data_IF_083086668063
#
_entry.id   IF_083086668063
#
_cell.length_a   1.000
_cell.length_b   1.000
_cell.length_c   1.000
_cell.angle_alpha   90.00
_cell.angle_beta   90.00
_cell.angle_gamma   90.00
#
_symmetry.space_group_name_H-M   'P 1'
#
loop_
_entity.id
_entity.type
_entity.pdbx_description
1 polymer ?
#
# COMPACT_ATOMS: atom_id res chain seq x y z
N UNK A 1 -1.05 -70.63 14.49
CA UNK A 1 -1.65 -70.35 16.35
C UNK A 1 -1.20 -69.14 16.51
N UNK A 2 -1.92 -68.55 16.94
CA UNK A 2 -1.95 -66.82 17.47
C UNK A 2 -0.58 -66.92 18.29
N UNK A 3 0.08 -65.20 17.80
CA UNK A 3 -0.17 -64.60 19.18
C UNK A 3 -0.04 -62.92 18.30
N UNK A 4 -0.78 -62.07 18.32
CA UNK A 4 -0.58 -60.54 18.68
C UNK A 4 0.46 -60.22 19.39
N UNK A 5 1.10 -59.12 18.91
CA UNK A 5 1.80 -57.96 20.33
C UNK A 5 1.17 -56.92 19.58
N UNK A 6 0.70 -55.85 20.24
CA UNK A 6 0.36 -54.55 20.04
C UNK A 6 1.42 -53.76 21.05
N UNK A 7 2.07 -53.25 20.90
CA UNK A 7 2.93 -51.65 21.31
C UNK A 7 2.04 -50.55 21.30
N UNK A 8 1.31 -50.47 22.21
CA UNK A 8 1.19 -49.15 22.39
C UNK A 8 2.41 -47.85 22.54
N UNK A 9 2.56 -46.91 22.02
CA UNK A 9 3.22 -46.07 22.60
C UNK A 9 2.85 -44.82 21.73
N UNK A 10 1.88 -44.43 22.33
CA UNK A 10 1.65 -42.60 23.02
C UNK A 10 2.17 -41.78 22.82
N UNK A 11 1.12 -41.19 22.10
CA UNK A 11 0.86 -39.52 22.38
C UNK A 11 1.92 -38.90 21.81
N UNK A 12 2.57 -38.53 21.15
CA UNK A 12 3.07 -37.50 20.52
C UNK A 12 2.58 -36.04 20.75
N UNK A 13 2.18 -35.71 22.15
CA UNK A 13 1.82 -34.48 22.50
C UNK A 13 2.64 -33.01 21.46
N UNK A 14 2.39 -32.93 20.68
CA UNK A 14 3.32 -31.57 20.03
C UNK A 14 2.28 -30.41 21.39
N UNK A 15 4.32 -30.26 22.24
CA UNK A 15 4.58 -29.53 23.15
C UNK A 15 3.69 -27.94 22.34
N UNK A 16 3.11 -27.79 23.26
CA UNK A 16 2.31 -26.46 23.29
C UNK A 16 3.03 -25.64 24.21
N UNK A 17 4.17 -24.66 23.10
CA UNK A 17 5.55 -23.75 23.91
C UNK A 17 4.16 -22.89 24.21
N UNK A 18 4.01 -22.58 25.73
CA UNK A 18 3.37 -21.34 25.90
C UNK A 18 3.93 -19.94 24.99
N UNK A 19 2.99 -19.65 25.01
CA UNK A 19 3.39 -17.48 24.19
C UNK A 19 3.93 -16.69 26.16
N UNK A 20 5.38 -16.72 26.08
CA UNK A 20 5.80 -15.94 27.00
C UNK A 20 5.79 -14.53 26.68
N UNK A 21 4.82 -13.96 26.81
CA UNK A 21 4.69 -12.34 26.25
C UNK A 21 6.28 -11.92 27.02
N UNK A 22 7.29 -12.50 26.75
CA UNK A 22 8.76 -11.18 26.49
C UNK A 22 8.06 -10.14 25.20
N UNK A 23 7.98 -9.18 26.75
CA UNK A 23 7.51 -7.67 26.08
C UNK A 23 7.85 -7.62 24.80
N UNK A 24 7.06 -7.19 23.98
CA UNK A 24 7.13 -6.96 22.77
C UNK A 24 7.97 -5.08 22.75
N UNK A 25 8.65 -5.26 22.64
CA UNK A 25 9.53 -3.92 22.34
C UNK A 25 8.40 -3.74 20.79
N UNK A 26 7.62 -3.68 20.89
CA UNK A 26 6.86 -3.15 19.56
C UNK A 26 8.05 -1.31 19.53
N UNK A 27 8.61 -1.52 18.44
CA UNK A 27 8.83 -0.16 18.40
C UNK A 27 8.14 0.61 18.75
N UNK A 28 8.63 2.03 19.00
CA UNK A 28 7.19 2.80 19.81
C UNK A 28 6.40 2.76 18.58
N UNK A 29 5.00 2.57 18.61
CA UNK A 29 3.75 3.33 17.99
C UNK A 29 4.07 5.29 17.84
N UNK A 30 4.77 5.56 17.45
CA UNK A 30 5.38 6.82 17.06
C UNK A 30 4.32 6.86 15.88
N UNK A 31 3.01 7.88 16.06
CA UNK A 31 2.43 8.15 15.05
C UNK A 31 2.20 7.03 14.07
N UNK A 32 0.71 6.09 13.91
CA UNK A 32 0.05 6.23 12.88
C UNK A 32 -0.60 7.42 11.88
N UNK A 33 1.10 8.07 11.90
CA UNK A 33 0.41 9.77 11.58
C UNK A 33 2.20 10.07 10.88
N UNK A 34 3.04 9.18 10.56
CA UNK A 34 4.96 9.32 10.24
C UNK A 34 4.56 10.11 9.03
N UNK A 35 5.69 11.30 9.21
CA UNK A 35 5.87 11.97 7.82
C UNK A 35 6.11 10.95 6.62
N UNK A 36 5.26 10.56 5.52
CA UNK A 36 5.09 9.67 4.79
C UNK A 36 5.93 10.96 3.57
N UNK A 37 6.27 9.96 2.92
CA UNK A 37 7.22 10.99 1.68
C UNK A 37 5.90 11.38 0.61
N UNK A 38 5.92 10.50 0.22
CA UNK A 38 4.28 10.30 -0.43
C UNK A 38 3.38 9.07 0.32
N UNK A 39 1.98 9.60 -0.67
CA UNK A 39 0.60 8.80 0.04
C UNK A 39 0.35 8.24 -1.25
N UNK A 40 -0.17 6.83 -1.79
CA UNK A 40 -0.67 7.08 -2.72
C UNK A 40 -2.08 6.41 -2.61
N UNK A 41 -3.03 6.65 -3.10
CA UNK A 41 -4.33 6.36 -2.93
C UNK A 41 -4.56 5.17 -4.80
N UNK A 42 -4.54 4.26 -4.41
CA UNK A 42 -5.08 3.02 -5.50
C UNK A 42 -6.48 3.20 -5.54
N UNK A 43 -6.93 2.05 -6.69
CA UNK A 43 -8.48 2.11 -7.09
C UNK A 43 -9.36 1.14 -6.86
N UNK A 44 -8.49 0.36 -5.12
CA UNK A 44 -9.36 -0.45 -4.60
C UNK A 44 -10.94 0.12 -3.88
N UNK A 45 -10.97 0.03 -2.59
CA UNK A 45 -12.01 0.34 -1.44
C UNK A 45 -11.61 1.67 -1.03
N UNK A 46 -12.37 2.78 -1.17
CA UNK A 46 -11.92 3.77 -0.62
C UNK A 46 -11.96 3.89 0.96
N UNK A 47 -10.74 4.79 1.54
CA UNK A 47 -10.71 4.30 2.90
C UNK A 47 -11.88 4.88 3.71
N UNK A 48 -12.45 4.12 4.81
CA UNK A 48 -13.36 4.79 5.67
C UNK A 48 -12.76 4.85 6.97
N UNK A 49 -12.27 4.26 7.23
CA UNK A 49 -11.41 4.65 8.94
C UNK A 49 -10.79 5.32 9.34
N UNK A 50 -11.08 6.17 10.22
CA UNK A 50 -10.20 7.63 10.73
C UNK A 50 -8.54 7.44 10.55
N UNK A 51 -7.90 6.97 10.44
CA UNK A 51 -6.61 6.14 10.30
C UNK A 51 -6.38 7.05 9.18
N UNK A 52 -6.57 5.95 8.19
CA UNK A 52 -6.12 6.38 6.44
C UNK A 52 -6.73 7.37 5.96
N UNK A 53 -7.80 7.83 6.50
CA UNK A 53 -8.67 8.93 5.94
C UNK A 53 -7.62 10.35 6.54
N UNK A 54 -7.17 10.09 7.63
CA UNK A 54 -6.36 11.42 8.58
C UNK A 54 -5.05 11.45 7.68
N UNK A 55 -4.45 10.59 7.15
CA UNK A 55 -3.21 10.18 6.48
C UNK A 55 -3.41 10.94 5.08
N UNK A 56 -4.34 10.55 4.84
CA UNK A 56 -4.97 11.03 2.88
C UNK A 56 -5.01 12.63 3.24
N UNK A 57 -5.92 13.28 4.14
CA UNK A 57 -5.70 14.55 4.36
C UNK A 57 -4.54 15.26 4.82
N UNK A 58 -3.91 14.82 5.51
CA UNK A 58 -2.46 15.35 5.99
C UNK A 58 -1.34 15.44 5.00
N UNK A 59 -1.76 14.54 4.17
CA UNK A 59 -0.91 14.11 2.65
C UNK A 59 0.02 15.30 2.16
N UNK A 60 0.70 15.96 2.09
CA UNK A 60 1.86 16.44 1.29
C UNK A 60 2.15 16.61 -0.06
N UNK A 61 1.87 14.93 -0.46
CA UNK A 61 2.21 14.79 -1.35
C UNK A 61 1.55 13.57 -1.88
N UNK A 62 0.20 13.87 -2.60
CA UNK A 62 -0.73 12.94 -2.81
C UNK A 62 -0.91 12.68 -4.40
N UNK A 63 -0.29 11.04 -4.52
CA UNK A 63 -0.70 10.82 -5.59
C UNK A 63 -1.39 10.06 -6.18
N UNK A 64 -2.81 9.61 -7.09
CA UNK A 64 -3.68 9.11 -7.28
C UNK A 64 -3.75 8.64 -8.39
N UNK A 65 -3.76 7.19 -8.49
CA UNK A 65 -4.47 5.98 -9.75
C UNK A 65 -5.41 7.15 -10.15
N UNK A 66 -5.35 7.13 -11.41
CA UNK A 66 -6.59 7.87 -12.19
C UNK A 66 -8.12 7.18 -12.00
N UNK A 67 -8.18 5.99 -11.77
CA UNK A 67 -9.06 5.51 -11.04
C UNK A 67 -9.71 5.36 -9.87
N UNK A 68 -9.16 6.45 -8.99
CA UNK A 68 -9.14 6.60 -7.68
C UNK A 68 -9.56 8.42 -7.60
N UNK A 69 -9.35 8.77 -8.65
CA UNK A 69 -10.13 10.34 -8.48
C UNK A 69 -11.17 10.65 -8.22
N UNK A 70 -12.25 10.16 -8.94
CA UNK A 70 -13.69 10.00 -8.77
C UNK A 70 -13.90 10.00 -7.04
N UNK A 71 -13.65 9.11 -6.77
CA UNK A 71 -14.31 8.45 -4.80
C UNK A 71 -13.21 9.50 -4.73
N UNK A 72 -12.12 10.27 -4.52
CA UNK A 72 -11.26 11.18 -3.81
C UNK A 72 -11.87 12.84 -4.25
N UNK A 73 -12.54 13.19 -5.05
CA UNK A 73 -13.32 14.21 -5.38
C UNK A 73 -14.83 14.35 -4.56
N UNK A 74 -15.23 13.34 -4.12
CA UNK A 74 -16.22 13.37 -2.78
C UNK A 74 -16.36 13.79 -1.62
N UNK A 75 -14.72 13.66 -1.54
CA UNK A 75 -13.99 13.83 -0.48
C UNK A 75 -13.57 15.41 0.01
N UNK A 76 -13.55 16.23 -1.03
CA UNK A 76 -13.02 17.69 -1.84
C UNK A 76 -11.72 17.69 -1.02
N UNK A 77 -10.86 16.45 -1.43
CA UNK A 77 -9.24 16.28 -1.42
C UNK A 77 -8.61 16.56 -2.45
N UNK A 78 -7.86 17.47 -2.35
CA UNK A 78 -7.31 17.78 -3.86
C UNK A 78 -5.70 17.03 -3.83
N UNK A 79 -5.97 16.20 -5.17
CA UNK A 79 -4.36 15.38 -5.18
C UNK A 79 -3.28 16.31 -5.94
N UNK A 80 -1.85 15.89 -5.92
CA UNK A 80 -0.95 16.54 -5.68
C UNK A 80 -0.38 15.95 -7.19
N UNK A 81 -1.06 14.73 -8.27
CA UNK A 81 -1.15 14.44 -9.17
C UNK A 81 -1.66 13.14 -9.49
N UNK A 82 -1.95 12.84 -10.55
CA UNK A 82 -3.20 11.79 -11.19
C UNK A 82 -2.55 11.10 -11.81
N UNK A 83 -2.10 9.66 -11.91
CA UNK A 83 -1.37 9.00 -12.66
C UNK A 83 -1.87 7.86 -13.11
N UNK A 84 -1.95 7.72 -14.41
CA UNK A 84 -2.65 6.12 -14.86
C UNK A 84 -2.35 6.02 -16.44
N UNK A 85 -3.03 5.17 -16.91
CA UNK A 85 -2.98 5.04 -18.44
C UNK A 85 -3.98 5.65 -19.02
N UNK A 86 -5.02 5.94 -18.14
CA UNK A 86 -5.85 6.97 -18.45
C UNK A 86 -7.64 6.22 -18.78
N UNK A 87 -7.54 4.88 -18.86
CA UNK A 87 -8.83 3.98 -19.40
C UNK A 87 -9.90 4.31 -18.74
N UNK A 88 -9.59 4.94 -16.87
CA UNK A 88 -10.58 4.95 -15.74
C UNK A 88 -11.20 6.32 -16.19
N UNK A 89 -10.84 7.49 -16.83
CA UNK A 89 -10.84 8.53 -16.25
C UNK A 89 -12.19 9.03 -17.55
N UNK A 90 -13.23 9.65 -17.40
CA UNK A 90 -13.59 10.74 -18.31
C UNK A 90 -13.21 11.86 -18.94
N UNK A 91 -13.37 11.92 -20.20
CA UNK A 91 -12.76 13.21 -20.57
C UNK A 91 -13.01 14.71 -20.49
N UNK A 92 -13.76 15.15 -19.63
CA UNK A 92 -14.50 15.51 -18.58
C UNK A 92 -13.31 15.92 -17.30
N UNK A 93 -13.09 15.03 -16.61
CA UNK A 93 -12.02 14.85 -15.94
C UNK A 93 -11.17 15.08 -16.10
N UNK A 94 -10.55 14.29 -17.14
CA UNK A 94 -9.00 14.38 -18.03
C UNK A 94 -8.64 15.83 -18.13
N UNK A 95 -9.44 16.72 -18.25
CA UNK A 95 -9.70 18.17 -18.99
C UNK A 95 -9.50 19.05 -17.78
N UNK A 96 -10.51 18.87 -17.07
CA UNK A 96 -10.39 19.61 -15.64
C UNK A 96 -8.80 19.17 -14.87
N UNK A 97 -8.14 18.07 -14.44
CA UNK A 97 -6.96 18.13 -14.08
C UNK A 97 -5.80 17.91 -15.05
N UNK A 98 -6.20 17.91 -16.41
CA UNK A 98 -5.28 18.01 -17.05
C UNK A 98 -3.75 18.47 -16.93
N UNK A 99 -3.79 19.92 -15.63
CA UNK A 99 -2.70 20.49 -15.25
C UNK A 99 -1.98 19.42 -13.98
N UNK A 100 -2.58 18.05 -13.64
CA UNK A 100 -2.00 17.61 -12.61
C UNK A 100 -2.20 15.68 -13.29
N UNK A 101 -2.42 16.03 -14.52
CA UNK A 101 -2.91 14.52 -15.40
C UNK A 101 -1.43 13.95 -15.66
N UNK A 102 -0.76 13.03 -15.47
CA UNK A 102 0.38 12.37 -16.12
C UNK A 102 -0.30 11.09 -16.80
N UNK A 103 -0.41 10.78 -17.60
CA UNK A 103 -1.04 9.78 -18.22
C UNK A 103 0.60 8.77 -18.65
N UNK A 104 0.88 7.44 -18.39
CA UNK A 104 1.85 6.71 -18.73
C UNK A 104 1.21 5.70 -19.72
N UNK A 105 1.72 5.69 -20.72
CA UNK A 105 1.47 4.33 -21.71
C UNK A 105 2.20 3.36 -21.30
N UNK A 106 3.11 2.64 -20.61
CA UNK A 106 3.78 1.83 -20.38
C UNK A 106 2.83 0.48 -20.30
N UNK A 107 2.50 -0.50 -20.51
CA UNK A 107 1.26 -1.50 -20.04
C UNK A 107 1.77 -2.84 -19.09
N UNK A 108 3.17 -2.91 -19.12
CA UNK A 108 3.51 -3.65 -18.13
C UNK A 108 3.60 -3.51 -16.66
N UNK A 109 2.86 -2.49 -16.80
CA UNK A 109 2.90 -1.86 -14.30
C UNK A 109 1.72 -1.27 -14.78
N UNK A 110 0.77 -2.14 -13.47
CA UNK A 110 -0.54 -1.25 -13.13
C UNK A 110 -0.64 -0.07 -12.18
N UNK A 111 -1.53 0.14 -12.44
CA UNK A 111 -1.65 1.83 -11.73
C UNK A 111 -0.91 2.63 -10.87
N UNK A 112 -0.95 1.26 -9.59
CA UNK A 112 -0.29 1.44 -8.36
C UNK A 112 1.50 1.28 -8.73
N UNK A 113 2.08 0.69 -9.35
CA UNK A 113 3.50 1.05 -9.88
C UNK A 113 4.31 2.32 -10.41
N UNK A 114 2.84 2.62 -11.67
CA UNK A 114 2.95 3.66 -12.22
C UNK A 114 2.82 5.29 -11.07
N UNK A 115 2.30 5.15 -10.15
CA UNK A 115 1.66 5.97 -9.68
C UNK A 115 3.17 5.72 -8.26
N UNK A 116 3.52 5.02 -7.87
CA UNK A 116 4.99 4.93 -7.13
C UNK A 116 6.18 5.48 -7.69
N UNK A 117 6.50 4.98 -9.04
CA UNK A 117 7.48 5.67 -9.97
C UNK A 117 7.46 6.77 -10.40
N UNK A 118 6.08 7.28 -10.27
CA UNK A 118 6.00 8.88 -10.72
C UNK A 118 6.13 9.96 -9.30
N UNK A 119 6.08 8.99 -8.23
CA UNK A 119 6.13 9.55 -6.94
C UNK A 119 7.89 9.32 -6.51
N UNK A 120 8.37 8.46 -7.05
CA UNK A 120 9.65 8.37 -6.42
C UNK A 120 10.50 9.35 -6.89
N UNK A 121 10.31 9.57 -8.44
CA UNK A 121 11.15 9.98 -9.23
C UNK A 121 10.81 12.21 -9.44
N UNK A 122 10.08 12.29 -8.74
CA UNK A 122 9.50 13.40 -7.98
C UNK A 122 10.36 13.67 -6.83
N UNK A 123 10.66 13.17 -5.88
CA UNK A 123 11.00 13.08 -4.43
C UNK A 123 12.64 13.80 -4.65
N UNK A 124 12.76 14.75 -3.98
CA UNK A 124 14.07 15.59 -3.57
C UNK A 124 14.60 14.21 -2.40
N UNK A 125 15.22 13.22 -3.13
CA UNK A 125 16.11 12.76 -1.83
C UNK A 125 17.52 13.42 -1.45
N UNK A 126 17.40 13.44 0.16
CA UNK A 126 18.66 14.20 0.74
C UNK A 126 19.75 12.91 0.84
N UNK A 127 20.44 12.94 -0.60
CA UNK A 127 21.49 11.79 -0.45
C UNK A 127 22.66 11.98 0.86
N UNK A 128 22.86 12.47 2.34
CA UNK A 128 23.59 12.51 3.22
C UNK A 128 22.69 11.35 4.06
N UNK A 129 21.25 11.18 4.13
CA UNK A 129 20.42 10.77 4.96
C UNK A 129 20.28 9.23 5.11
N UNK A 130 21.11 8.81 3.73
CA UNK A 130 20.22 7.18 3.28
C UNK A 130 19.41 6.58 3.57
N UNK A 131 18.45 7.21 3.97
CA UNK A 131 16.96 6.55 4.44
C UNK A 131 16.40 6.31 3.30
N UNK A 132 15.70 5.47 3.25
CA UNK A 132 14.88 5.13 2.15
C UNK A 132 13.45 5.98 2.32
N UNK A 133 12.97 6.34 1.56
CA UNK A 133 12.04 7.54 1.32
C UNK A 133 10.46 6.82 1.72
N UNK A 134 9.67 6.77 2.90
CA UNK A 134 8.79 6.20 3.09
C UNK A 134 7.01 6.44 2.44
N UNK A 135 6.60 5.80 2.25
CA UNK A 135 5.24 5.72 0.77
C UNK A 135 4.26 5.00 1.55
N UNK A 136 3.36 5.43 1.69
CA UNK A 136 2.10 4.91 2.36
C UNK A 136 1.10 5.09 0.92
N UNK A 137 0.12 3.79 1.35
CA UNK A 137 -0.52 3.01 0.47
C UNK A 137 -2.06 2.81 1.08
N UNK A 138 -2.72 3.60 0.12
CA UNK A 138 -4.42 3.10 0.43
C UNK A 138 -5.05 2.49 -0.60
N UNK A 139 -6.63 2.40 -0.30
CA UNK A 139 -7.50 2.49 -0.91
C UNK A 139 -6.52 0.79 -2.16
N UNK A 140 -5.55 0.20 -1.54
CA UNK A 140 -4.85 -0.87 -2.08
C UNK A 140 -5.56 -2.12 -1.68
N UNK A 141 -6.95 -2.40 -1.39
CA UNK A 141 -7.64 -3.30 -1.33
C UNK A 141 -9.00 -2.92 -1.82
N UNK A 142 -10.14 -4.33 -1.56
CA UNK A 142 -11.50 -4.43 -1.27
C UNK A 142 -12.44 -4.55 -2.20
N UNK A 143 -11.72 -4.41 -3.73
CA UNK A 143 -12.36 -4.62 -5.29
C UNK A 143 -11.83 -5.95 -5.54
N UNK A 144 -11.11 -6.21 -6.80
CA UNK A 144 -10.67 -7.56 -7.06
C UNK A 144 -9.75 -8.37 -6.61
N UNK A 145 -9.72 -9.00 -5.79
CA UNK A 145 -8.81 -9.87 -4.86
C UNK A 145 -7.63 -10.53 -5.51
N UNK A 146 -7.39 -10.72 -6.94
CA UNK A 146 -6.26 -10.78 -7.56
C UNK A 146 -5.71 -9.79 -7.77
N UNK A 147 -6.00 -8.75 -7.61
CA UNK A 147 -5.55 -7.60 -7.77
C UNK A 147 -4.84 -6.77 -6.25
N UNK A 148 -5.58 -6.60 -5.03
CA UNK A 148 -5.38 -6.79 -4.23
C UNK A 148 -4.03 -8.01 -3.83
N UNK A 149 -4.20 -9.13 -4.13
CA UNK A 149 -2.98 -9.88 -4.04
C UNK A 149 -1.45 -9.49 -4.87
N UNK A 150 -1.66 -8.58 -5.83
CA UNK A 150 -1.10 -8.17 -6.79
C UNK A 150 -0.56 -7.11 -6.12
N UNK A 151 -1.21 -6.12 -5.66
CA UNK A 151 -0.90 -4.76 -4.53
C UNK A 151 -0.50 -4.70 -3.49
N UNK A 152 -0.29 -6.34 -2.87
CA UNK A 152 0.27 -6.38 -1.75
C UNK A 152 1.64 -7.39 -1.95
N UNK A 153 1.94 -7.95 -2.67
CA UNK A 153 3.41 -8.84 -3.68
C UNK A 153 4.07 -7.60 -4.14
N UNK A 154 3.46 -6.56 -4.29
CA UNK A 154 4.18 -5.13 -5.00
C UNK A 154 4.85 -4.59 -3.45
N UNK A 155 4.88 -4.07 -2.54
CA UNK A 155 5.05 -3.85 -1.62
C UNK A 155 6.61 -4.49 -1.16
N UNK A 156 6.56 -6.04 -1.03
CA UNK A 156 8.23 -6.26 -1.44
C UNK A 156 8.99 -6.08 -2.54
N UNK A 157 8.37 -5.82 -3.47
CA UNK A 157 8.87 -5.32 -4.83
C UNK A 157 9.38 -3.93 -4.63
N UNK A 158 8.82 -3.16 -4.19
CA UNK A 158 9.01 -1.51 -4.06
C UNK A 158 10.31 -1.27 -2.76
N UNK A 159 9.91 -2.29 -1.69
CA UNK A 159 11.20 -2.16 -0.70
C UNK A 159 12.59 -2.54 -1.21
N UNK A 160 12.66 -4.02 -2.46
CA UNK A 160 13.40 -4.49 -2.72
C UNK A 160 14.31 -3.86 -3.80
N UNK A 161 13.64 -3.58 -4.53
CA UNK A 161 13.97 -3.18 -6.44
C UNK A 161 13.91 -1.22 -6.32
N UNK A 162 13.01 -0.88 -6.30
CA UNK A 162 12.60 0.63 -5.91
C UNK A 162 13.39 1.48 -4.38
N UNK A 163 14.04 0.77 -3.58
CA UNK A 163 14.55 1.52 -2.53
C UNK A 163 13.24 1.83 -1.49
N UNK A 164 12.32 1.72 -1.62
CA UNK A 164 10.66 2.38 -0.71
C UNK A 164 10.57 1.97 0.53
N UNK A 165 10.38 2.63 1.75
CA UNK A 165 10.21 2.25 2.60
C UNK A 165 8.40 1.98 2.40
N UNK A 166 7.56 0.83 2.40
CA UNK A 166 6.24 1.01 1.51
C UNK A 166 5.22 0.49 3.10
N UNK A 167 4.41 1.14 3.18
CA UNK A 167 3.24 1.10 4.03
C UNK A 167 2.23 0.58 3.65
N UNK A 168 1.64 -0.63 3.60
CA UNK A 168 -0.11 -0.46 3.14
C UNK A 168 -0.83 -0.47 4.49
N UNK A 169 -1.73 1.16 4.34
CA UNK A 169 -2.84 0.85 5.61
C UNK A 169 -4.23 0.80 5.03
N UNK A 170 -4.91 -0.51 5.45
CA UNK A 170 -6.18 -0.03 5.28
C UNK A 170 -6.76 -0.09 6.55
N UNK A 171 -8.56 -0.14 6.26
CA UNK A 171 -9.15 -0.02 7.34
C UNK A 171 -9.45 -1.49 8.47
#
# INVERSE_FOLDING_TARGET
MIINNKENNKDKQHQHIPNEHSVRHSPPFGGVGGDFNSVILAAGDFPTHLLPLRILRTAKNLIVCDGALEDLLEYEIEPTAVVGDGDSLSDTLKQCYAHIYHPISEQEFNDLTKATLFARSHLKMDASTHMRPRFCYLGATGKREDHTLGNISLMLYYYRQLGIDPVMVTD
#
